data_IF_636040455560
#
_entry.id   IF_636040455560
#
_cell.length_a   1.000
_cell.length_b   1.000
_cell.length_c   1.000
_cell.angle_alpha   90.00
_cell.angle_beta   90.00
_cell.angle_gamma   90.00
#
_symmetry.space_group_name_H-M   'P 1'
#
loop_
_entity.id
_entity.type
_entity.pdbx_description
1 polymer ?
#
# COMPACT_ATOMS: atom_id res chain seq x y z
N UNK A 1 5.09 6.76 17.43
CA UNK A 1 5.90 8.05 16.27
C UNK A 1 5.64 7.49 14.98
N UNK A 2 5.12 8.71 14.10
CA UNK A 2 4.97 8.42 13.13
C UNK A 2 5.85 7.55 12.38
N UNK A 3 6.25 6.20 11.24
CA UNK A 3 6.80 5.72 10.81
C UNK A 3 7.93 6.81 10.38
N UNK A 4 9.20 6.71 10.41
CA UNK A 4 10.28 7.44 9.15
C UNK A 4 10.23 7.27 7.98
N UNK A 5 10.41 8.19 7.26
CA UNK A 5 10.57 8.31 5.71
C UNK A 5 11.27 7.56 5.43
N UNK A 6 12.59 7.23 5.99
CA UNK A 6 13.73 6.77 5.03
C UNK A 6 13.59 4.97 5.62
N UNK A 7 12.71 4.76 6.84
CA UNK A 7 12.84 3.52 7.12
C UNK A 7 11.83 2.59 6.10
N UNK A 8 10.73 3.38 5.91
CA UNK A 8 9.71 3.08 5.57
C UNK A 8 10.23 3.11 3.71
N UNK A 9 10.90 3.86 3.34
CA UNK A 9 11.28 4.13 1.75
C UNK A 9 12.34 2.79 1.88
N UNK A 10 13.02 2.47 2.96
CA UNK A 10 14.19 1.62 2.54
C UNK A 10 13.70 -0.07 2.87
N UNK A 11 12.16 -0.27 3.41
CA UNK A 11 11.22 -1.16 3.70
C UNK A 11 10.89 -1.31 2.12
N UNK A 12 9.84 -0.34 1.27
CA UNK A 12 9.26 -0.28 0.03
C UNK A 12 9.96 -0.43 -0.94
N UNK A 13 11.54 -0.33 -1.25
CA UNK A 13 12.31 -0.46 -2.27
C UNK A 13 13.13 -1.97 -1.87
N UNK A 14 13.18 -2.42 -0.76
CA UNK A 14 13.52 -3.89 -0.69
C UNK A 14 12.71 -4.71 -2.02
N UNK A 15 11.27 -4.28 -2.03
CA UNK A 15 10.17 -4.82 -2.34
C UNK A 15 10.71 -4.90 -4.31
N UNK A 16 10.55 -3.08 -3.90
CA UNK A 16 10.32 -3.06 -5.79
C UNK A 16 11.40 -1.24 -5.86
N UNK A 17 12.54 -1.40 -6.00
CA UNK A 17 13.70 -0.40 -6.09
C UNK A 17 12.83 0.87 -6.96
N UNK A 18 12.61 1.40 -7.86
CA UNK A 18 12.46 1.76 -8.83
C UNK A 18 11.04 1.61 -9.71
N UNK A 19 9.74 1.52 -9.20
CA UNK A 19 9.04 1.82 -9.81
C UNK A 19 8.10 2.91 -11.12
N UNK A 20 8.32 2.21 -11.62
CA UNK A 20 7.98 3.24 -13.07
C UNK A 20 6.75 4.04 -12.45
N UNK A 21 6.61 5.33 -13.21
CA UNK A 21 5.06 6.33 -12.59
C UNK A 21 3.91 6.00 -12.81
N UNK A 22 3.73 4.85 -13.74
CA UNK A 22 2.34 3.88 -14.08
C UNK A 22 1.95 2.80 -12.73
N UNK A 23 3.48 2.55 -12.49
CA UNK A 23 3.46 1.66 -10.90
C UNK A 23 3.22 2.03 -9.93
N UNK A 24 3.35 3.49 -10.22
CA UNK A 24 3.81 4.18 -8.54
C UNK A 24 2.06 4.69 -8.19
N UNK A 25 1.32 5.42 -9.39
CA UNK A 25 0.05 5.88 -9.73
C UNK A 25 -0.83 4.38 -8.91
N UNK A 26 -0.47 2.80 -9.61
CA UNK A 26 -1.38 2.26 -9.07
C UNK A 26 -1.47 1.78 -7.51
N UNK A 27 0.34 1.50 -7.04
CA UNK A 27 0.42 0.92 -6.13
C UNK A 27 -0.20 2.39 -4.99
N UNK A 28 -0.53 3.24 -4.92
CA UNK A 28 -1.10 4.99 -4.80
C UNK A 28 -2.15 4.38 -4.67
N UNK A 29 -3.23 3.73 -5.72
CA UNK A 29 -4.54 3.64 -5.71
C UNK A 29 -4.90 2.31 -5.12
N UNK A 30 -4.20 1.58 -4.72
CA UNK A 30 -4.10 0.36 -3.83
C UNK A 30 -4.47 0.66 -2.36
N UNK A 31 -3.72 1.52 -2.42
CA UNK A 31 -3.18 2.08 -1.23
C UNK A 31 -4.23 3.34 -0.60
N UNK A 32 -4.91 3.88 -1.51
CA UNK A 32 -6.60 4.93 -1.13
C UNK A 32 -7.40 3.69 -1.40
N UNK A 33 -7.35 2.67 -1.94
CA UNK A 33 -8.86 1.60 -2.06
C UNK A 33 -8.79 1.35 -0.13
N UNK A 34 -7.59 0.70 0.04
CA UNK A 34 -7.36 0.43 1.13
C UNK A 34 -7.88 0.90 2.60
N UNK A 35 -7.32 2.50 2.33
CA UNK A 35 -8.01 3.68 3.06
C UNK A 35 -9.72 4.03 3.17
N UNK A 36 -10.10 3.34 2.27
CA UNK A 36 -11.74 3.51 2.69
C UNK A 36 -12.56 2.33 2.86
N UNK A 37 -11.81 1.74 2.60
CA UNK A 37 -12.97 0.29 3.03
C UNK A 37 -13.73 0.00 4.38
N UNK A 38 -12.68 0.48 5.31
CA UNK A 38 -13.97 0.42 6.73
C UNK A 38 -14.69 1.73 7.04
N UNK A 39 -14.98 2.68 6.11
CA UNK A 39 -15.43 4.34 5.78
C UNK A 39 -15.32 4.92 7.03
N UNK A 40 -14.37 4.47 7.78
CA UNK A 40 -13.95 5.78 8.87
C UNK A 40 -12.68 5.32 8.95
N UNK A 41 -12.30 6.55 8.17
CA UNK A 41 -10.86 7.42 8.02
C UNK A 41 -10.16 7.79 9.01
N UNK A 42 -9.13 7.10 9.59
CA UNK A 42 -8.25 7.72 11.25
C UNK A 42 -7.19 8.51 10.65
N UNK A 43 -7.00 9.55 11.84
CA UNK A 43 -5.70 10.12 11.63
C UNK A 43 -4.37 9.69 10.94
N UNK A 44 -4.10 8.26 12.32
CA UNK A 44 -3.45 7.04 11.95
C UNK A 44 -3.30 6.34 10.27
N UNK A 45 -4.17 5.87 9.96
CA UNK A 45 -4.37 5.92 8.43
C UNK A 45 -4.01 6.91 7.45
N UNK A 46 -4.81 8.16 7.49
CA UNK A 46 -4.29 9.05 6.89
C UNK A 46 -3.25 9.84 7.00
N UNK A 47 -2.44 9.59 7.74
CA UNK A 47 -1.23 9.85 7.96
C UNK A 47 -0.06 8.56 7.29
N UNK A 48 -0.42 7.51 7.72
CA UNK A 48 0.55 6.60 6.79
C UNK A 48 0.04 6.26 5.22
N UNK A 49 -1.33 6.78 4.74
CA UNK A 49 -1.43 6.72 3.27
C UNK A 49 -0.83 8.05 2.50
N UNK A 50 -0.46 9.21 3.53
CA UNK A 50 0.50 10.11 2.94
C UNK A 50 1.61 10.27 2.87
N UNK A 51 2.22 9.16 4.28
CA UNK A 51 3.70 8.66 4.02
C UNK A 51 3.99 7.65 2.77
N UNK A 52 3.14 7.04 2.58
CA UNK A 52 3.60 5.57 1.54
C UNK A 52 3.21 6.77 0.10
N UNK A 53 2.54 7.91 -0.13
CA UNK A 53 2.11 8.68 -1.28
C UNK A 53 3.32 9.33 -1.44
N UNK A 54 4.23 9.69 -0.50
CA UNK A 54 5.34 10.45 -0.50
C UNK A 54 6.85 9.73 -0.79
N UNK A 55 6.69 8.55 -0.06
CA UNK A 55 7.88 7.58 -0.70
C UNK A 55 7.65 6.70 -1.77
N UNK A 56 6.53 6.56 -2.43
CA UNK A 56 6.30 6.14 -3.50
C UNK A 56 6.37 6.83 -4.30
N UNK A 57 6.26 8.11 -4.80
CA UNK A 57 6.28 8.92 -5.54
C UNK A 57 7.65 9.09 -5.79
N UNK A 58 8.34 9.58 -4.55
CA UNK A 58 9.78 10.10 -4.51
C UNK A 58 10.72 8.86 -5.09
N UNK A 59 10.02 7.98 -5.27
CA UNK A 59 10.65 6.13 -5.75
C UNK A 59 10.83 6.02 -6.89
N UNK A 60 9.97 6.86 -7.64
CA UNK A 60 9.70 6.76 -9.17
C UNK A 60 9.84 8.28 -9.95
N UNK A 61 10.61 8.51 -8.69
CA UNK A 61 11.49 10.32 -9.16
C UNK A 61 10.23 11.23 -9.57
N UNK A 62 9.02 10.98 -9.18
CA UNK A 62 8.41 12.07 -9.04
C UNK A 62 8.31 13.74 -8.07
N UNK A 63 8.11 14.34 -8.44
CA UNK A 63 8.12 15.62 -7.50
C UNK A 63 6.66 15.26 -6.85
N UNK A 64 6.51 15.69 -5.76
CA UNK A 64 5.37 15.50 -4.91
C UNK A 64 4.01 15.16 -4.95
N UNK A 65 3.34 14.81 -5.92
CA UNK A 65 1.87 14.87 -6.61
C UNK A 65 1.15 14.76 -6.06
N UNK A 66 -0.42 15.81 -6.32
CA UNK A 66 -1.59 16.14 -5.24
C UNK A 66 -1.81 14.57 -5.34
N UNK A 67 -2.77 13.87 -3.94
CA UNK A 67 -3.61 13.20 -3.51
C UNK A 67 -4.54 13.25 -4.46
N UNK A 68 -5.04 12.83 -5.26
CA UNK A 68 -6.39 12.95 -5.90
C UNK A 68 -7.76 12.39 -5.06
N UNK A 69 -8.44 13.34 -5.10
CA UNK A 69 -9.93 13.03 -4.31
C UNK A 69 -11.00 12.26 -5.01
N UNK A 70 -10.60 11.78 -6.03
CA UNK A 70 -11.55 11.02 -6.80
C UNK A 70 -11.85 9.43 -6.05
N UNK A 71 -12.70 9.17 -5.76
CA UNK A 71 -13.43 7.56 -4.68
C UNK A 71 -12.89 6.88 -6.24
N UNK A 72 -11.96 5.90 -5.50
CA UNK A 72 -11.88 4.66 -5.81
C UNK A 72 -12.63 3.57 -6.22
N UNK A 73 -13.14 3.29 -7.38
CA UNK A 73 -14.34 2.20 -7.52
C UNK A 73 -13.51 0.98 -7.56
N UNK A 74 -14.08 -0.40 -7.13
CA UNK A 74 -13.58 -1.97 -7.19
C UNK A 74 -13.00 -2.26 -8.46
N UNK A 75 -14.24 -2.02 -9.96
CA UNK A 75 -13.54 -1.80 -10.76
C UNK A 75 -12.01 -1.07 -11.21
N UNK A 76 -11.39 -0.19 -10.33
CA UNK A 76 -10.44 0.38 -10.43
C UNK A 76 -9.47 -0.90 -10.00
N UNK A 77 -9.68 -1.80 -9.26
CA UNK A 77 -8.78 -2.92 -8.65
C UNK A 77 -8.52 -3.51 -10.31
N UNK A 78 -9.47 -3.62 -10.84
CA UNK A 78 -8.98 -5.38 -12.00
C UNK A 78 -8.29 -4.11 -13.25
N UNK A 79 -8.47 -2.48 -13.52
CA UNK A 79 -7.24 -1.94 -14.11
C UNK A 79 -5.95 -1.59 -13.35
N UNK A 80 -5.93 -1.56 -12.47
CA UNK A 80 -4.49 -1.70 -11.83
C UNK A 80 -3.60 -2.35 -11.89
N UNK A 81 -4.43 -3.98 -11.60
CA UNK A 81 -3.36 -5.42 -11.85
C UNK A 81 -2.81 -5.23 -13.91
N UNK A 82 -3.63 -4.40 -14.27
CA UNK A 82 -3.27 -4.43 -16.01
C UNK A 82 -1.71 -3.65 -16.10
N UNK A 83 -2.00 -2.51 -14.78
CA UNK A 83 -0.84 -1.65 -15.20
C UNK A 83 0.50 -2.00 -13.94
N UNK A 84 0.42 -2.99 -13.31
CA UNK A 84 0.94 -3.21 -12.47
C UNK A 84 1.80 -5.12 -13.15
N UNK A 85 2.91 -4.59 -14.16
CA UNK A 85 3.67 -5.88 -14.85
C UNK A 85 4.68 -6.42 -14.24
N UNK A 86 5.56 -5.98 -13.54
CA UNK A 86 6.32 -6.82 -13.19
C UNK A 86 5.64 -7.16 -11.75
N UNK A 87 6.36 -8.69 -10.99
CA UNK A 87 5.87 -9.32 -9.90
C UNK A 87 6.13 -8.14 -8.44
N UNK A 88 7.41 -7.50 -8.57
CA UNK A 88 8.26 -6.68 -7.68
C UNK A 88 6.50 -5.53 -7.81
N UNK A 89 6.25 -4.72 -8.57
CA UNK A 89 5.19 -4.00 -8.12
C UNK A 89 3.80 -4.37 -7.98
N UNK A 90 3.21 -5.61 -8.04
CA UNK A 90 2.38 -6.36 -7.09
C UNK A 90 2.42 -6.18 -6.02
N UNK A 91 3.83 -6.55 -5.51
CA UNK A 91 3.63 -6.71 -4.43
C UNK A 91 3.91 -5.51 -3.36
N UNK A 92 4.71 -4.50 -4.52
CA UNK A 92 4.85 -3.84 -3.67
C UNK A 92 3.41 -2.57 -3.34
N UNK A 93 2.53 -3.06 -4.19
CA UNK A 93 0.93 -2.60 -3.99
C UNK A 93 0.32 -3.01 -3.37
N UNK A 94 0.57 -4.32 -3.40
CA UNK A 94 0.01 -4.85 -1.88
C UNK A 94 0.82 -4.67 -0.33
N UNK A 95 1.50 -4.89 -0.22
CA UNK A 95 3.02 -4.21 0.88
C UNK A 95 1.93 -2.62 1.38
N UNK A 96 1.91 -1.83 0.09
CA UNK A 96 1.86 -0.67 0.72
C UNK A 96 0.03 -0.43 1.48
N UNK A 97 -0.88 -1.13 0.10
CA UNK A 97 -2.37 -1.52 0.93
C UNK A 97 -2.56 -2.27 2.05
N UNK A 98 -1.64 -3.04 2.39
CA UNK A 98 -1.88 -3.99 4.08
C UNK A 98 -1.18 -2.62 5.15
N UNK A 99 -0.23 -1.80 4.61
CA UNK A 99 0.25 -1.13 5.63
C UNK A 99 -0.63 -0.14 5.88
N UNK A 100 -1.68 0.33 4.97
CA UNK A 100 -2.61 1.29 5.22
C UNK A 100 -3.68 0.95 6.04
N UNK A 101 -3.86 -0.56 6.31
CA UNK A 101 -4.79 -0.91 6.57
C UNK A 101 -4.43 -1.42 8.27
N UNK A 102 -3.23 -1.55 8.69
CA UNK A 102 -2.68 -1.35 9.48
C UNK A 102 -2.69 -0.26 10.58
N UNK A 103 -3.07 1.00 9.74
CA UNK A 103 -3.22 2.57 10.51
C UNK A 103 -4.05 2.34 11.88
N UNK A 104 -4.94 1.47 11.81
CA UNK A 104 -5.88 1.39 13.17
C UNK A 104 -5.41 0.17 14.10
N UNK A 105 -4.31 -0.32 14.23
CA UNK A 105 -3.64 -1.27 14.81
C UNK A 105 -4.53 -2.25 15.13
N UNK A 106 -5.51 -2.73 14.42
CA UNK A 106 -6.73 -4.03 14.31
C UNK A 106 -7.10 -4.10 13.17
N UNK A 107 -6.19 -5.19 12.22
CA UNK A 107 -7.47 -5.47 10.93
C UNK A 107 -9.02 -5.74 10.87
N UNK A 108 -9.55 -5.03 10.35
CA UNK A 108 -11.33 -5.65 10.49
C UNK A 108 -11.43 -6.99 9.53
N UNK A 109 -12.77 -7.81 9.90
CA UNK A 109 -13.12 -8.26 8.88
C UNK A 109 -12.96 -7.95 7.61
N UNK A 110 -13.45 -6.42 7.32
CA UNK A 110 -13.71 -6.06 6.09
C UNK A 110 -12.23 -5.86 5.24
N UNK A 111 -11.02 -5.11 6.00
CA UNK A 111 -10.00 -4.86 5.60
C UNK A 111 -8.98 -6.20 5.64
N UNK A 112 -9.70 -7.28 6.08
CA UNK A 112 -9.26 -8.92 5.75
C UNK A 112 -9.79 -9.66 4.75
N UNK A 113 -10.33 -9.08 4.60
CA UNK A 113 -11.49 -9.76 3.02
C UNK A 113 -10.24 -8.69 2.03
N UNK A 114 -10.52 -7.72 2.08
CA UNK A 114 -9.68 -6.69 0.83
C UNK A 114 -8.34 -7.32 0.97
N UNK A 115 -7.87 -7.34 1.63
CA UNK A 115 -6.27 -8.26 1.55
C UNK A 115 -6.27 -9.21 1.16
N UNK A 116 -6.93 -9.84 1.50
CA UNK A 116 -7.18 -11.66 0.50
C UNK A 116 -7.42 -11.03 -0.97
N UNK A 117 -8.52 -10.34 -1.21
CA UNK A 117 -8.88 -10.24 -2.59
C UNK A 117 -7.73 -9.33 -3.58
N UNK A 118 -6.49 -8.60 -2.57
CA UNK A 118 -5.79 -7.78 -3.03
C UNK A 118 -4.34 -8.91 -3.95
N UNK A 119 -4.41 -9.94 -2.98
CA UNK A 119 -3.20 -10.70 -3.05
C UNK A 119 -3.97 -11.66 -3.92
N UNK A 120 -5.19 -11.87 -4.31
CA UNK A 120 -5.81 -12.80 -5.98
C UNK A 120 -5.67 -11.63 -7.07
N UNK A 121 -5.94 -10.64 -6.78
CA UNK A 121 -6.14 -9.54 -7.91
C UNK A 121 -4.76 -9.58 -8.38
N UNK A 122 -3.72 -9.11 -7.59
CA UNK A 122 -2.51 -8.71 -8.17
C UNK A 122 -2.00 -10.28 -8.18
N UNK A 123 -2.65 -11.41 -8.09
CA UNK A 123 -1.89 -12.50 -8.61
C UNK A 123 -0.95 -13.25 -8.01
N UNK A 124 -0.77 -12.90 -6.39
CA UNK A 124 0.26 -13.23 -5.30
C UNK A 124 0.17 -14.76 -4.87
N UNK A 125 1.53 -15.61 -4.94
CA UNK A 125 1.18 -16.48 -4.31
C UNK A 125 0.69 -16.26 -2.77
N UNK A 126 -0.08 -17.35 -2.25
CA UNK A 126 -0.45 -17.20 -0.98
C UNK A 126 0.32 -17.28 0.32
N UNK A 127 2.05 -17.85 0.04
CA UNK A 127 2.89 -17.93 0.85
C UNK A 127 3.73 -16.65 1.17
N UNK A 128 3.29 -16.15 -0.11
CA UNK A 128 4.36 -14.46 -0.19
C UNK A 128 3.42 -13.07 0.49
N UNK A 129 2.12 -13.30 0.14
CA UNK A 129 1.06 -12.68 0.56
C UNK A 129 1.15 -12.33 1.81
N UNK A 130 1.48 -13.86 2.91
CA UNK A 130 1.62 -13.82 4.03
C UNK A 130 3.10 -13.09 4.49
N UNK A 131 4.03 -13.56 3.56
CA UNK A 131 5.33 -12.85 3.93
C UNK A 131 5.58 -11.46 4.21
N UNK A 132 4.69 -10.98 3.46
CA UNK A 132 4.41 -9.48 2.93
C UNK A 132 3.49 -8.68 4.06
N UNK A 133 2.09 -9.46 4.38
CA UNK A 133 1.88 -9.22 5.25
C UNK A 133 2.53 -8.98 6.89
N UNK A 134 3.31 -9.83 6.98
CA UNK A 134 4.30 -9.86 8.19
C UNK A 134 5.38 -9.27 8.18
N UNK A 135 6.23 -8.93 7.21
CA UNK A 135 6.87 -7.68 7.17
C UNK A 135 6.39 -6.72 7.38
N UNK A 136 5.34 -5.95 6.70
CA UNK A 136 4.78 -5.15 7.16
C UNK A 136 3.80 -4.54 8.54
N UNK A 137 3.79 -5.64 8.97
CA UNK A 137 3.10 -5.67 10.38
C UNK A 137 4.34 -5.27 11.40
N UNK A 138 5.59 -5.81 11.08
CA UNK A 138 6.67 -5.80 12.04
C UNK A 138 7.29 -4.29 11.54
N UNK A 139 7.20 -4.04 10.56
CA UNK A 139 7.64 -2.76 10.01
C UNK A 139 6.51 -1.44 10.91
N UNK A 140 5.22 -1.75 11.12
CA UNK A 140 4.32 -1.29 11.74
C UNK A 140 4.84 -1.17 13.49
N UNK A 141 5.29 -2.06 13.52
CA UNK A 141 5.04 -2.29 15.54
C UNK A 141 6.78 -1.42 15.67
N UNK A 142 7.71 -1.73 14.68
CA UNK A 142 8.72 -1.12 14.92
C UNK A 142 8.63 0.61 15.14
N UNK A 143 7.99 1.18 14.44
CA UNK A 143 7.30 2.49 14.39
C UNK A 143 6.33 3.04 15.52
N UNK A 144 5.61 1.80 16.32
CA UNK A 144 5.01 2.16 17.44
C UNK A 144 5.99 2.24 18.77
N UNK A 145 7.03 1.34 18.92
CA UNK A 145 8.04 1.36 19.88
C UNK A 145 8.96 2.93 20.35
#
# INVERSE_FOLDING_TARGET
MPLADEQLRAALQAIHARPTEPEAMAVIDVARLAASIDKVSSVAETSLLLAVHRVVTGMAGLDEMSLSSATIDENRLLSISDSLVPMAARELAYACGYLVMLGDQKITHEEGRLATMLGDVLVLEPGRTTALAKQMDELAKAAAR
#
